data_IF_897079464237
#
_entry.id   IF_897079464237
#
_cell.length_a   1.000
_cell.length_b   1.000
_cell.length_c   1.000
_cell.angle_alpha   90.00
_cell.angle_beta   90.00
_cell.angle_gamma   90.00
#
_symmetry.space_group_name_H-M   'P 1'
#
loop_
_entity.id
_entity.type
_entity.pdbx_description
1 polymer ?
#
# COMPACT_ATOMS: atom_id res chain seq x y z
N UNK A 1 17.71 10.24 21.89
CA UNK A 1 17.98 9.23 22.22
C UNK A 1 16.91 8.26 21.55
N UNK A 2 16.40 8.78 20.31
CA UNK A 2 15.19 7.99 19.46
C UNK A 2 16.38 6.61 19.53
N UNK A 3 15.41 5.53 19.99
CA UNK A 3 15.91 4.53 20.05
C UNK A 3 14.69 3.78 18.64
N UNK A 4 15.86 3.42 17.69
CA UNK A 4 15.20 2.56 16.28
C UNK A 4 14.03 1.69 17.11
N UNK A 5 14.76 0.83 17.42
CA UNK A 5 13.37 -0.21 18.14
C UNK A 5 11.88 0.05 19.13
N UNK A 6 12.09 1.30 19.64
CA UNK A 6 11.06 1.59 20.39
C UNK A 6 10.02 3.09 18.95
N UNK A 7 10.83 3.35 18.25
CA UNK A 7 10.01 3.71 17.16
C UNK A 7 8.87 2.96 16.14
N UNK A 8 9.96 2.15 15.94
CA UNK A 8 9.23 0.67 15.16
C UNK A 8 8.01 0.23 15.58
N UNK A 9 8.25 -0.13 17.14
CA UNK A 9 7.07 -0.89 17.59
C UNK A 9 5.82 0.49 17.54
N UNK A 10 6.33 1.76 17.79
CA UNK A 10 5.27 2.21 18.53
C UNK A 10 4.45 2.58 17.15
N UNK A 11 4.60 2.31 15.69
CA UNK A 11 3.76 2.85 14.49
C UNK A 11 3.68 1.85 13.92
N UNK A 12 4.22 0.44 13.81
CA UNK A 12 3.33 -1.04 13.43
C UNK A 12 2.03 -1.40 14.01
N UNK A 13 1.01 -0.98 13.82
CA UNK A 13 -0.16 -1.56 13.93
C UNK A 13 0.38 -3.11 14.03
N UNK A 14 0.66 -3.92 14.55
CA UNK A 14 1.10 -5.43 14.42
C UNK A 14 -0.30 -6.17 14.07
N UNK A 15 -1.35 -5.90 14.04
CA UNK A 15 -2.46 -6.25 13.08
C UNK A 15 -2.11 -6.51 11.58
N UNK A 16 -0.95 -7.38 11.70
CA UNK A 16 -0.92 -7.89 10.32
C UNK A 16 -1.99 -9.45 9.97
N UNK A 17 -3.04 -8.18 9.37
CA UNK A 17 -4.44 -8.85 9.29
C UNK A 17 -5.23 -9.34 10.77
N UNK A 18 -6.44 -8.74 11.12
CA UNK A 18 -7.55 -8.90 12.22
C UNK A 18 -7.58 -10.49 12.64
N UNK A 19 -6.23 -11.49 11.32
CA UNK A 19 -6.54 -13.11 12.24
C UNK A 19 -4.98 -13.28 13.21
N UNK A 20 -4.36 -12.79 12.64
CA UNK A 20 -3.24 -13.07 13.50
C UNK A 20 -2.31 -12.06 13.95
N UNK A 21 -2.60 -12.21 15.45
CA UNK A 21 -1.97 -11.16 16.82
C UNK A 21 -0.57 -12.48 17.13
N UNK A 22 0.49 -11.20 16.39
CA UNK A 22 2.33 -11.57 17.03
C UNK A 22 2.17 -10.67 18.23
N UNK A 23 2.51 -11.11 19.29
CA UNK A 23 3.12 -10.82 20.62
C UNK A 23 4.62 -10.06 20.39
N UNK A 24 4.60 -8.92 21.24
CA UNK A 24 5.60 -8.41 21.42
C UNK A 24 6.89 -8.93 21.43
N UNK A 25 7.51 -9.93 21.88
CA UNK A 25 8.44 -10.96 22.13
C UNK A 25 8.89 -11.55 20.97
N UNK A 26 7.87 -11.46 19.93
CA UNK A 26 8.02 -12.61 18.73
C UNK A 26 7.99 -11.23 17.49
N UNK A 27 7.34 -10.01 17.67
CA UNK A 27 7.90 -9.07 17.01
C UNK A 27 9.50 -8.25 17.11
N UNK A 28 10.06 -7.88 18.41
CA UNK A 28 10.86 -7.72 18.52
C UNK A 28 12.23 -8.64 18.20
N UNK A 29 11.77 -10.04 18.25
CA UNK A 29 12.78 -11.40 17.39
C UNK A 29 13.23 -11.15 16.11
N UNK A 30 12.11 -11.17 15.64
CA UNK A 30 11.55 -10.94 13.97
C UNK A 30 11.97 -9.85 13.43
N UNK A 31 12.02 -8.51 14.52
CA UNK A 31 12.32 -7.51 13.57
C UNK A 31 14.10 -7.45 13.92
N UNK A 32 14.49 -7.92 15.34
CA UNK A 32 16.39 -7.88 15.44
C UNK A 32 16.91 -8.65 13.94
N UNK A 33 16.30 -9.89 13.96
CA UNK A 33 16.52 -11.08 12.59
C UNK A 33 16.77 -10.38 11.29
N UNK A 34 15.51 -9.24 11.46
CA UNK A 34 15.96 -8.59 10.21
C UNK A 34 16.77 -7.83 9.84
N UNK A 35 16.89 -6.49 10.70
CA UNK A 35 17.94 -5.55 11.10
C UNK A 35 19.18 -6.41 10.60
N UNK A 36 19.26 -7.65 11.75
CA UNK A 36 20.60 -8.54 11.18
C UNK A 36 20.64 -8.68 9.89
N UNK A 37 19.88 -8.98 9.50
CA UNK A 37 20.31 -9.65 7.64
C UNK A 37 20.42 -8.43 7.00
N UNK A 38 20.11 -7.16 7.17
CA UNK A 38 20.38 -5.95 6.35
C UNK A 38 21.43 -5.65 6.58
N UNK A 39 22.03 -5.87 8.33
CA UNK A 39 23.16 -5.37 7.95
C UNK A 39 24.18 -5.94 7.38
N UNK A 40 24.22 -7.65 7.64
CA UNK A 40 25.02 -8.68 7.39
C UNK A 40 24.78 -8.72 5.12
N UNK A 41 23.80 -7.92 4.67
CA UNK A 41 24.02 -8.02 3.78
C UNK A 41 24.45 -6.23 3.16
N UNK A 42 24.82 -5.21 3.49
CA UNK A 42 25.15 -3.86 3.78
C UNK A 42 23.98 -3.34 2.47
N UNK A 43 22.67 -4.06 3.06
CA UNK A 43 21.14 -3.12 2.37
C UNK A 43 20.63 -2.65 3.48
N UNK A 44 19.73 -1.72 2.59
CA UNK A 44 18.78 -0.84 3.76
C UNK A 44 17.42 -0.49 3.00
N UNK A 45 16.38 -1.36 3.86
CA UNK A 45 14.89 -0.56 3.30
C UNK A 45 14.74 1.07 2.86
N UNK A 46 13.41 1.32 2.60
CA UNK A 46 12.94 2.48 2.64
C UNK A 46 12.93 3.52 3.79
N UNK A 47 12.10 2.34 4.35
CA UNK A 47 12.20 3.10 5.88
C UNK A 47 12.97 2.99 6.50
N UNK A 48 14.42 2.55 6.61
CA UNK A 48 15.28 2.89 6.84
C UNK A 48 16.15 3.86 6.42
N UNK A 49 15.79 4.25 4.97
CA UNK A 49 16.80 5.13 4.61
C UNK A 49 15.76 6.62 5.26
N UNK A 50 14.79 7.01 5.65
CA UNK A 50 13.88 7.73 6.23
C UNK A 50 14.28 7.79 7.59
N UNK A 51 14.57 6.93 8.18
CA UNK A 51 14.47 6.84 9.59
C UNK A 51 16.15 6.95 9.98
N UNK A 52 17.25 6.97 9.22
CA UNK A 52 18.93 7.42 9.55
C UNK A 52 18.90 9.05 8.50
N UNK A 53 17.94 9.01 8.05
CA UNK A 53 17.82 10.72 7.61
C UNK A 53 17.54 11.43 8.59
N UNK A 54 16.66 10.94 9.10
CA UNK A 54 15.51 12.06 10.61
C UNK A 54 16.56 12.13 11.64
N UNK A 55 17.40 10.74 11.70
CA UNK A 55 18.51 10.54 13.22
C UNK A 55 19.22 11.25 12.79
N UNK A 56 20.36 11.49 11.58
CA UNK A 56 21.44 12.52 11.10
C UNK A 56 21.16 13.58 11.16
N UNK A 57 19.90 14.48 10.56
CA UNK A 57 19.48 15.28 10.89
C UNK A 57 19.13 16.11 12.11
N UNK A 58 18.51 14.82 12.99
CA UNK A 58 18.41 15.55 14.52
C UNK A 58 19.68 15.47 15.34
N UNK A 59 20.59 14.64 15.35
CA UNK A 59 21.36 14.53 16.19
C UNK A 59 23.14 15.53 15.68
N UNK A 60 22.97 15.71 14.34
CA UNK A 60 24.09 16.42 13.79
C UNK A 60 23.35 17.67 13.52
N UNK A 61 23.42 18.71 14.20
CA UNK A 61 23.03 20.37 13.88
C UNK A 61 23.86 20.85 12.92
N UNK A 62 24.95 20.34 12.65
CA UNK A 62 26.39 21.02 11.22
C UNK A 62 25.87 20.15 10.34
N UNK A 63 25.04 19.25 10.30
CA UNK A 63 24.79 18.37 9.08
C UNK A 63 23.20 19.01 8.44
N UNK A 64 22.68 19.18 9.25
CA UNK A 64 21.34 19.76 9.37
C UNK A 64 21.45 21.04 8.97
N UNK A 65 22.10 22.01 9.05
CA UNK A 65 22.06 23.44 8.14
C UNK A 65 22.95 23.69 6.82
N UNK A 66 23.94 22.50 7.07
CA UNK A 66 24.92 22.53 5.54
C UNK A 66 23.82 22.02 4.68
N UNK A 67 22.77 21.10 4.95
CA UNK A 67 21.91 20.06 3.85
C UNK A 67 20.68 21.49 3.51
N UNK A 68 20.46 22.13 4.47
CA UNK A 68 19.06 22.99 4.57
C UNK A 68 19.54 24.35 3.94
N UNK A 69 21.31 25.06 3.78
CA UNK A 69 21.48 26.01 3.24
C UNK A 69 21.39 25.95 1.71
N UNK A 70 21.58 24.73 1.28
CA UNK A 70 22.10 24.24 -0.43
C UNK A 70 19.84 24.02 -0.84
N UNK A 71 19.09 24.19 -0.13
CA UNK A 71 17.81 24.54 -0.36
C UNK A 71 17.35 25.44 -0.83
N UNK A 72 16.51 25.60 -1.18
CA UNK A 72 16.03 27.10 -1.95
C UNK A 72 14.80 27.10 -1.59
N UNK A 73 14.05 25.57 -1.99
CA UNK A 73 12.57 25.52 -1.93
C UNK A 73 12.24 23.89 -1.66
N UNK A 74 11.13 23.15 -1.06
CA UNK A 74 11.02 22.42 -0.98
C UNK A 74 9.20 21.91 -1.47
N UNK A 75 9.08 21.32 -2.68
CA UNK A 75 7.99 21.24 -2.82
C UNK A 75 7.08 19.74 -2.43
N UNK A 76 6.21 19.51 -2.07
CA UNK A 76 5.33 18.19 -1.30
C UNK A 76 4.11 18.33 -2.55
N UNK A 77 3.99 17.46 -3.16
CA UNK A 77 2.78 17.23 -4.05
C UNK A 77 2.13 15.74 -3.54
N UNK A 78 0.82 15.47 -3.79
CA UNK A 78 -0.05 14.35 -2.78
C UNK A 78 0.38 14.18 -1.25
N UNK A 79 0.62 15.44 -0.71
CA UNK A 79 0.83 15.74 0.77
C UNK A 79 -0.36 14.54 1.80
N UNK A 80 -1.26 14.34 1.68
CA UNK A 80 -2.33 13.45 2.10
C UNK A 80 -1.57 12.10 2.28
N UNK A 81 -0.75 11.44 1.35
CA UNK A 81 -0.21 10.37 1.64
C UNK A 81 0.97 10.40 1.69
N UNK A 82 1.80 11.41 2.33
CA UNK A 82 3.10 11.59 2.78
C UNK A 82 3.21 10.95 4.47
N UNK A 83 3.77 10.42 4.58
CA UNK A 83 4.19 9.55 6.14
C UNK A 83 5.08 10.51 7.09
N UNK A 84 4.85 9.84 8.24
CA UNK A 84 4.77 10.89 9.63
C UNK A 84 6.22 11.59 9.63
N UNK A 85 7.09 9.97 9.34
CA UNK A 85 8.94 10.60 9.29
C UNK A 85 9.35 11.06 7.87
N UNK A 86 8.68 11.28 7.05
CA UNK A 86 8.70 12.24 5.88
C UNK A 86 8.56 13.43 6.52
N UNK A 87 7.32 14.18 6.70
CA UNK A 87 7.29 15.00 7.30
C UNK A 87 8.42 15.22 8.92
N UNK A 88 8.64 14.84 9.19
CA UNK A 88 9.72 14.96 10.52
C UNK A 88 11.41 15.53 9.76
N UNK A 89 11.21 14.71 8.51
CA UNK A 89 12.63 15.09 8.27
C UNK A 89 12.63 15.83 7.47
N UNK A 90 11.60 16.70 6.69
CA UNK A 90 11.07 17.82 6.07
C UNK A 90 10.70 18.89 6.60
N UNK A 91 10.92 18.72 8.20
CA UNK A 91 10.39 19.79 8.98
C UNK A 91 11.99 20.54 9.78
N UNK A 92 12.65 18.82 9.59
CA UNK A 92 14.06 19.36 10.31
C UNK A 92 14.88 20.60 9.40
N UNK A 93 14.80 19.88 8.40
CA UNK A 93 15.14 21.01 7.05
C UNK A 93 14.88 22.37 7.48
N UNK A 94 13.34 22.76 7.43
CA UNK A 94 12.94 23.82 7.08
C UNK A 94 13.05 24.70 8.55
N UNK A 95 13.08 23.91 9.75
CA UNK A 95 13.89 24.42 11.11
C UNK A 95 15.20 24.66 10.99
N UNK A 96 15.92 24.09 10.31
CA UNK A 96 17.75 24.67 9.93
C UNK A 96 17.59 25.78 9.39
N UNK A 97 16.64 26.04 8.02
CA UNK A 97 16.52 27.44 7.55
C UNK A 97 14.89 27.98 7.50
N UNK A 98 14.94 28.56 8.10
CA UNK A 98 13.67 29.59 7.55
C UNK A 98 13.50 30.48 6.07
N UNK A 99 14.65 30.22 5.90
CA UNK A 99 14.34 31.31 4.03
C UNK A 99 13.93 30.11 3.28
N UNK A 100 13.70 28.45 3.64
CA UNK A 100 13.93 27.91 2.56
C UNK A 100 12.11 27.90 2.19
N UNK A 101 11.64 28.29 1.41
CA UNK A 101 10.20 28.12 0.45
C UNK A 101 9.47 26.90 0.38
N UNK A 102 8.40 26.70 0.98
CA UNK A 102 7.57 25.37 1.38
C UNK A 102 6.11 25.67 0.86
N UNK A 103 5.87 24.35 0.33
CA UNK A 103 4.57 24.33 -0.66
C UNK A 103 3.96 23.38 -0.59
N UNK A 104 3.11 22.49 -0.14
CA UNK A 104 2.28 21.61 0.30
C UNK A 104 1.01 21.62 -1.19
N UNK A 105 0.98 20.58 -1.57
CA UNK A 105 -0.21 20.06 -2.57
C UNK A 105 -0.40 19.16 -2.53
N UNK A 106 -2.38 18.57 -2.71
CA UNK A 106 -2.78 17.22 -2.15
C UNK A 106 -4.57 17.70 -2.40
N UNK A 107 -5.24 16.75 -1.66
CA UNK A 107 -6.57 16.52 -1.74
C UNK A 107 -7.12 15.31 -0.70
N UNK A 108 -7.33 16.16 0.50
CA UNK A 108 -7.34 15.30 1.55
C UNK A 108 -8.78 14.14 1.22
N UNK A 109 -9.76 14.20 0.14
CA UNK A 109 -10.93 13.59 -0.10
C UNK A 109 -10.00 12.50 -0.73
N UNK A 110 -9.03 12.27 -1.22
CA UNK A 110 -8.13 11.58 -1.90
C UNK A 110 -7.05 10.39 -1.17
N UNK A 111 -7.10 11.23 0.10
CA UNK A 111 -6.26 9.99 1.68
C UNK A 111 -6.59 8.82 1.33
N UNK A 112 -6.38 7.99 0.21
CA UNK A 112 -6.55 6.42 0.35
C UNK A 112 -5.45 5.46 1.26
N UNK A 113 -3.94 5.86 1.36
CA UNK A 113 -3.40 5.41 1.80
C UNK A 113 -3.13 5.53 3.88
N UNK A 114 -4.40 5.40 4.52
CA UNK A 114 -4.42 5.77 5.43
C UNK A 114 -4.09 4.51 6.56
N UNK A 115 -3.42 3.42 5.69
CA UNK A 115 -3.69 1.99 5.96
C UNK A 115 -2.57 2.28 5.64
N UNK A 116 -1.61 2.61 4.99
CA UNK A 116 -0.22 2.73 4.78
C UNK A 116 0.63 4.15 5.53
N UNK A 117 0.41 4.29 6.76
CA UNK A 117 1.02 5.42 7.21
C UNK A 117 0.95 7.17 6.24
N UNK A 118 0.03 6.86 5.62
CA UNK A 118 -0.34 8.12 5.15
C UNK A 118 -0.84 9.03 5.59
N UNK A 119 -0.55 10.05 5.77
CA UNK A 119 -1.38 11.24 7.10
C UNK A 119 -1.61 12.52 6.64
N UNK A 120 -3.03 13.25 6.42
CA UNK A 120 -3.08 14.21 6.07
C UNK A 120 -3.16 15.46 7.45
N UNK A 121 -1.92 15.90 6.99
CA UNK A 121 -1.96 16.84 8.18
C UNK A 121 -2.62 18.69 7.66
N UNK A 122 -2.94 18.85 8.62
CA UNK A 122 -3.82 20.29 9.10
C UNK A 122 -2.58 21.19 8.84
N UNK A 123 -3.00 22.05 8.48
CA UNK A 123 -2.06 23.49 8.19
C UNK A 123 -1.58 24.00 9.58
N UNK A 124 -2.40 24.21 10.67
CA UNK A 124 -2.12 24.11 11.95
C UNK A 124 -0.89 23.19 12.66
N UNK A 125 -1.18 22.14 11.96
CA UNK A 125 -0.07 20.75 12.35
C UNK A 125 1.27 20.78 11.79
N UNK A 126 0.83 21.52 10.18
CA UNK A 126 2.27 21.38 9.96
C UNK A 126 2.68 22.91 10.11
N UNK A 127 2.15 23.98 10.38
CA UNK A 127 2.66 24.98 11.02
C UNK A 127 3.29 24.98 12.76
N UNK A 128 3.15 23.97 13.36
CA UNK A 128 3.31 23.44 15.00
C UNK A 128 4.63 22.97 14.42
N UNK A 129 4.75 21.73 13.78
CA UNK A 129 5.38 20.64 12.91
C UNK A 129 7.06 21.64 12.61
N UNK A 130 7.10 22.60 11.77
CA UNK A 130 7.76 23.24 10.85
C UNK A 130 8.54 24.53 11.66
N UNK A 131 7.62 24.68 11.77
CA UNK A 131 7.59 26.59 12.58
C UNK A 131 7.75 27.45 11.44
N UNK A 132 7.14 26.88 10.83
CA UNK A 132 6.51 28.01 9.25
C UNK A 132 5.38 28.26 9.86
N UNK A 133 4.41 29.30 8.70
CA UNK A 133 3.63 30.30 8.80
C UNK A 133 3.13 29.85 7.54
N UNK A 134 1.71 28.92 7.05
CA UNK A 134 1.20 29.01 5.69
C UNK A 134 -0.18 29.55 4.88
N UNK A 135 0.24 29.63 4.31
CA UNK A 135 -1.32 29.82 3.55
C UNK A 135 -2.23 29.25 2.63
N UNK A 136 -3.54 28.86 3.32
CA UNK A 136 -4.21 28.02 2.61
C UNK A 136 -4.28 28.52 1.10
N UNK A 137 -4.55 27.85 0.37
CA UNK A 137 -4.97 28.16 -1.29
C UNK A 137 -6.09 27.01 -1.68
N UNK A 138 -7.41 27.14 -2.40
CA UNK A 138 -8.04 26.18 -3.10
C UNK A 138 -8.07 26.27 -4.36
N UNK A 139 -7.94 25.04 -4.94
CA UNK A 139 -8.05 25.14 -6.20
C UNK A 139 -9.21 24.87 -7.02
N UNK A 140 -10.30 25.69 -7.55
CA UNK A 140 -11.22 25.61 -7.88
C UNK A 140 -11.72 25.08 -9.54
N UNK A 141 -10.70 24.60 -10.37
CA UNK A 141 -10.65 24.73 -11.60
C UNK A 141 -10.33 23.18 -11.91
N UNK A 142 -10.94 22.32 -12.19
CA UNK A 142 -10.93 21.04 -13.20
C UNK A 142 -10.55 21.05 -14.41
N UNK A 143 -9.30 20.63 -14.75
CA UNK A 143 -9.58 20.15 -16.44
C UNK A 143 -9.26 19.07 -16.97
N UNK A 144 -9.36 17.78 -16.35
CA UNK A 144 -9.67 16.94 -16.01
C UNK A 144 -11.37 16.35 -16.76
N UNK A 145 -12.27 16.50 -15.88
CA UNK A 145 -13.40 15.90 -15.63
C UNK A 145 -14.46 17.12 -16.62
N UNK A 146 -15.36 16.47 -17.25
CA UNK A 146 -16.75 17.29 -17.54
C UNK A 146 -17.68 18.00 -16.50
N UNK A 147 -17.84 18.82 -16.38
CA UNK A 147 -18.69 19.59 -15.09
C UNK A 147 -19.78 18.92 -14.39
N UNK A 148 -20.45 17.50 -15.54
CA UNK A 148 -20.97 16.58 -14.75
C UNK A 148 -20.59 15.99 -13.80
N UNK A 149 -19.51 15.30 -14.33
CA UNK A 149 -18.54 14.45 -13.41
C UNK A 149 -17.71 15.23 -12.53
N UNK A 150 -17.85 16.45 -12.54
CA UNK A 150 -17.50 17.37 -11.28
C UNK A 150 -18.69 17.11 -10.00
N UNK A 151 -19.62 17.68 -10.73
CA UNK A 151 -21.19 17.92 -10.00
C UNK A 151 -20.99 16.05 -8.91
N UNK A 152 -21.18 15.37 -9.86
CA UNK A 152 -21.14 13.77 -9.24
C UNK A 152 -20.66 14.03 -8.27
N UNK A 153 -18.90 14.01 -8.09
CA UNK A 153 -18.04 13.81 -7.42
C UNK A 153 -17.67 14.48 -6.24
N UNK A 154 -18.18 16.21 -6.63
CA UNK A 154 -18.51 17.11 -5.26
C UNK A 154 -19.36 16.33 -4.26
N UNK A 155 -20.24 15.40 -4.31
CA UNK A 155 -21.36 15.22 -4.04
C UNK A 155 -20.09 14.41 -2.86
N UNK A 156 -19.36 13.91 -2.72
CA UNK A 156 -18.42 12.89 -2.02
C UNK A 156 -17.12 13.71 -1.09
N UNK A 157 -17.26 15.01 -1.28
CA UNK A 157 -16.51 16.03 -0.28
C UNK A 157 -16.76 15.89 0.73
N UNK A 158 -15.56 15.86 1.59
CA UNK A 158 -15.44 16.03 3.06
C UNK A 158 -15.57 17.20 3.41
N UNK A 159 -15.09 17.96 2.33
CA UNK A 159 -15.37 20.32 2.59
C UNK A 159 -15.93 20.26 1.81
N UNK A 160 -17.20 20.37 1.30
CA UNK A 160 -17.85 20.78 0.00
C UNK A 160 -17.32 22.50 -0.41
N UNK A 161 -16.82 22.49 -1.38
CA UNK A 161 -16.46 23.78 -2.12
C UNK A 161 -17.05 23.72 -3.85
N UNK A 162 -16.80 25.00 -4.73
CA UNK A 162 -17.52 24.68 -5.64
C UNK A 162 -16.11 24.32 -6.85
N UNK A 163 -16.18 23.36 -7.63
CA UNK A 163 -14.94 23.36 -8.48
C UNK A 163 -15.79 23.46 -9.89
N UNK A 164 -15.04 24.16 -10.54
CA UNK A 164 -15.70 24.29 -11.90
C UNK A 164 -15.04 23.58 -13.02
N UNK A 165 -15.56 22.68 -14.14
CA UNK A 165 -15.11 22.21 -15.14
C UNK A 165 -13.97 23.45 -15.82
N UNK A 166 -12.91 23.16 -16.24
CA UNK A 166 -12.02 23.98 -17.16
C UNK A 166 -11.64 23.40 -18.36
N UNK A 167 -11.68 22.37 -18.45
CA UNK A 167 -11.26 21.51 -19.68
C UNK A 167 -11.83 21.49 -20.78
N UNK A 168 -11.00 21.16 -22.12
CA UNK A 168 -11.71 21.43 -23.56
C UNK A 168 -13.23 20.84 -23.63
N UNK A 169 -13.17 19.46 -22.56
CA UNK A 169 -14.13 18.64 -22.88
C UNK A 169 -15.72 19.12 -21.50
N UNK A 170 -15.11 20.47 -21.20
CA UNK A 170 -16.21 21.21 -20.19
C UNK A 170 -17.83 20.71 -20.10
N UNK A 171 -18.12 20.82 -21.29
CA UNK A 171 -19.53 20.78 -22.13
C UNK A 171 -20.10 19.56 -22.73
N UNK A 172 -19.17 18.21 -22.62
CA UNK A 172 -19.53 17.42 -22.96
C UNK A 172 -20.34 16.49 -21.89
N UNK A 173 -21.54 15.96 -22.82
CA UNK A 173 -22.41 15.17 -22.41
C UNK A 173 -22.32 13.93 -21.70
N UNK A 174 -21.17 13.28 -20.26
CA UNK A 174 -20.85 12.77 -19.44
C UNK A 174 -21.82 11.50 -19.05
N UNK A 175 -21.98 10.68 -19.36
CA UNK A 175 -22.81 9.79 -18.69
C UNK A 175 -22.50 8.98 -17.64
N UNK A 176 -23.54 8.84 -16.36
CA UNK A 176 -23.08 8.57 -15.32
C UNK A 176 -24.40 7.29 -14.77
N UNK A 177 -24.33 5.51 -14.71
CA UNK A 177 -25.24 4.72 -14.52
C UNK A 177 -24.90 4.08 -13.00
N UNK A 178 -25.25 3.95 -12.15
CA UNK A 178 -25.62 2.83 -11.14
C UNK A 178 -26.29 2.09 -11.18
N UNK A 179 -25.93 0.40 -10.39
CA UNK A 179 -26.61 -0.55 -10.65
C UNK A 179 -26.09 -1.01 -9.42
N UNK A 180 -27.37 -1.10 -8.17
CA UNK A 180 -27.32 -2.04 -6.80
C UNK A 180 -27.71 -3.29 -6.61
N UNK A 181 -28.09 -3.96 -7.95
CA UNK A 181 -28.73 -5.27 -7.93
C UNK A 181 -27.90 -6.23 -8.33
N UNK A 182 -26.58 -6.25 -9.15
CA UNK A 182 -25.81 -6.72 -9.34
C UNK A 182 -25.32 -7.42 -8.40
N UNK A 183 -25.28 -8.83 -8.78
CA UNK A 183 -24.54 -10.16 -7.57
C UNK A 183 -23.14 -10.03 -8.07
N UNK A 184 -22.14 -10.49 -7.29
CA UNK A 184 -20.90 -10.67 -7.35
C UNK A 184 -20.57 -11.66 -8.12
N UNK A 185 -21.30 -12.84 -8.76
CA UNK A 185 -21.48 -13.48 -9.64
C UNK A 185 -21.65 -12.98 -11.40
N UNK A 186 -22.72 -12.38 -11.15
CA UNK A 186 -22.95 -11.80 -12.53
C UNK A 186 -22.22 -10.47 -12.96
N UNK A 187 -21.24 -10.07 -11.94
CA UNK A 187 -20.34 -8.49 -12.46
C UNK A 187 -19.70 -8.79 -13.28
N UNK A 188 -18.85 -9.83 -13.13
CA UNK A 188 -18.06 -9.94 -14.65
C UNK A 188 -18.34 -9.90 -16.35
N UNK A 189 -19.32 -10.63 -16.46
CA UNK A 189 -20.00 -10.62 -17.35
C UNK A 189 -21.03 -9.54 -17.93
N UNK A 190 -20.83 -8.56 -16.71
CA UNK A 190 -21.77 -7.16 -17.25
C UNK A 190 -20.66 -6.63 -17.28
N UNK A 191 -19.52 -6.37 -16.31
CA UNK A 191 -18.30 -5.43 -17.02
C UNK A 191 -17.65 -6.10 -18.46
N UNK A 192 -17.59 -7.35 -18.78
CA UNK A 192 -17.16 -7.54 -20.55
C UNK A 192 -18.61 -7.17 -20.94
N UNK A 193 -19.35 -6.90 -21.17
CA UNK A 193 -20.53 -6.64 -22.04
C UNK A 193 -20.54 -4.94 -21.94
N UNK A 194 -19.87 -4.17 -20.96
CA UNK A 194 -19.81 -2.94 -21.35
C UNK A 194 -18.54 -2.41 -21.76
N UNK A 195 -17.38 -2.92 -21.51
CA UNK A 195 -16.54 -3.23 -22.22
C UNK A 195 -16.23 -3.46 -23.38
N UNK A 196 -17.13 -4.55 -24.28
CA UNK A 196 -17.03 -4.36 -25.64
C UNK A 196 -18.24 -3.93 -26.17
N UNK A 197 -19.30 -3.24 -25.52
CA UNK A 197 -20.34 -2.02 -25.81
C UNK A 197 -19.39 -0.74 -26.39
N UNK A 198 -18.42 -0.28 -25.11
CA UNK A 198 -17.79 0.69 -25.34
C UNK A 198 -16.66 0.57 -26.48
N UNK A 199 -15.98 -0.52 -26.68
CA UNK A 199 -15.31 -0.66 -27.67
C UNK A 199 -16.03 -1.13 -28.95
N UNK A 200 -16.91 -1.50 -29.26
CA UNK A 200 -17.84 -1.17 -30.59
C UNK A 200 -18.24 0.11 -30.95
N UNK A 201 -18.77 1.19 -29.51
CA UNK A 201 -19.21 2.45 -30.22
C UNK A 201 -17.91 3.46 -30.59
N UNK A 202 -16.33 3.09 -30.77
CA UNK A 202 -15.33 3.43 -31.39
C UNK A 202 -14.20 4.15 -29.93
N UNK A 203 -15.12 3.55 -28.70
CA UNK A 203 -13.65 3.71 -27.73
C UNK A 203 -12.55 2.88 -27.57
N UNK A 204 -11.49 3.67 -27.56
CA UNK A 204 -10.20 3.12 -27.32
C UNK A 204 -9.89 1.92 -26.56
N UNK A 205 -9.75 0.64 -25.96
CA UNK A 205 -9.38 -0.14 -25.10
C UNK A 205 -8.40 0.62 -23.49
N UNK A 206 -7.67 1.23 -24.66
CA UNK A 206 -6.66 2.07 -23.62
C UNK A 206 -7.07 3.37 -22.59
N UNK A 207 -8.63 3.48 -23.02
CA UNK A 207 -9.83 4.75 -22.48
C UNK A 207 -10.87 3.96 -21.61
N UNK A 208 -10.26 2.62 -21.62
CA UNK A 208 -11.17 2.12 -20.51
C UNK A 208 -10.59 1.60 -19.27
N UNK A 209 -11.65 1.92 -18.22
CA UNK A 209 -10.53 1.46 -16.75
C UNK A 209 -11.80 1.14 -15.76
N UNK A 210 -11.57 -0.09 -15.11
CA UNK A 210 -11.72 -0.98 -14.15
C UNK A 210 -11.34 -0.74 -12.81
N UNK A 211 -12.11 -0.03 -11.94
CA UNK A 211 -11.49 0.32 -10.47
C UNK A 211 -12.02 -0.63 -9.25
N UNK A 212 -11.58 -1.09 -8.30
CA UNK A 212 -12.03 -1.61 -7.59
C UNK A 212 -11.59 -1.44 -6.17
N UNK A 213 -11.41 -1.23 -4.62
CA UNK A 213 -11.41 -0.97 -3.53
C UNK A 213 -10.20 -1.99 -3.31
N UNK A 214 -10.23 -3.02 -3.50
CA UNK A 214 -9.08 -4.09 -3.41
C UNK A 214 -9.02 -4.73 -4.47
N UNK A 215 -7.10 -5.58 -4.55
CA UNK A 215 -7.03 -5.92 -6.15
C UNK A 215 -7.51 -7.04 -6.38
N UNK A 216 -7.74 -8.13 -5.09
CA UNK A 216 -8.28 -9.04 -5.40
C UNK A 216 -9.44 -9.49 -6.49
N UNK A 217 -10.23 -8.88 -6.30
CA UNK A 217 -11.61 -9.05 -7.25
C UNK A 217 -11.27 -8.26 -9.07
N UNK A 218 -9.86 -7.55 -8.84
CA UNK A 218 -9.17 -7.15 -10.08
C UNK A 218 -9.02 -8.24 -10.64
N UNK A 219 -8.03 -9.03 -9.93
CA UNK A 219 -7.38 -10.42 -10.20
C UNK A 219 -8.19 -11.15 -10.88
N UNK A 220 -8.82 -11.53 -10.09
CA UNK A 220 -10.58 -12.40 -10.66
C UNK A 220 -10.74 -11.80 -11.91
N UNK A 221 -11.41 -10.77 -11.97
CA UNK A 221 -12.07 -10.32 -12.92
C UNK A 221 -11.29 -10.40 -14.66
N UNK A 222 -9.74 -9.86 -13.92
CA UNK A 222 -9.20 -9.62 -15.29
C UNK A 222 -8.51 -11.40 -15.81
N UNK A 223 -8.22 -12.72 -15.30
CA UNK A 223 -8.39 -13.63 -16.02
C UNK A 223 -9.29 -13.83 -16.68
N UNK A 224 -10.67 -13.83 -15.88
CA UNK A 224 -12.14 -13.41 -16.64
C UNK A 224 -11.86 -12.89 -18.26
N UNK A 225 -11.92 -11.43 -17.79
CA UNK A 225 -11.70 -10.45 -19.57
C UNK A 225 -10.69 -11.03 -19.65
N UNK A 226 -9.57 -11.70 -19.87
CA UNK A 226 -8.38 -11.78 -20.84
C UNK A 226 -8.81 -13.06 -21.33
N UNK A 227 -9.51 -14.20 -21.22
CA UNK A 227 -10.54 -15.36 -21.66
C UNK A 227 -11.22 -14.71 -22.52
N UNK A 228 -12.22 -13.87 -22.21
CA UNK A 228 -13.55 -13.56 -22.52
C UNK A 228 -13.42 -12.32 -23.95
N UNK A 229 -12.36 -11.57 -23.66
CA UNK A 229 -11.92 -10.48 -24.90
C UNK A 229 -10.39 -10.73 -25.10
N UNK A 230 -10.32 -12.01 -26.08
CA UNK A 230 -8.58 -11.63 -26.22
C UNK A 230 -7.88 -11.10 -26.61
N UNK A 231 -8.89 -10.39 -27.79
CA UNK A 231 -7.98 -9.15 -28.68
C UNK A 231 -8.11 -7.74 -27.73
N UNK A 232 -8.34 -7.86 -26.52
CA UNK A 232 -8.07 -6.31 -25.69
C UNK A 232 -7.05 -6.97 -24.95
N UNK A 233 -5.67 -5.94 -25.08
CA UNK A 233 -4.80 -5.36 -24.14
C UNK A 233 -5.03 -5.22 -22.82
N UNK A 234 -5.04 -5.90 -21.54
CA UNK A 234 -5.46 -5.54 -20.52
C UNK A 234 -3.82 -5.47 -19.27
N UNK A 235 -3.23 -4.24 -19.39
CA UNK A 235 -2.25 -4.05 -18.95
C UNK A 235 -1.81 -3.98 -16.96
N UNK A 236 -2.77 -4.05 -16.87
CA UNK A 236 -2.33 -3.98 -15.29
C UNK A 236 -2.82 -5.35 -14.14
N UNK A 237 -3.65 -6.01 -15.17
CA UNK A 237 -4.29 -7.36 -14.73
C UNK A 237 -3.23 -8.64 -13.99
N UNK A 238 -1.76 -8.24 -14.69
CA UNK A 238 -1.19 -9.45 -14.52
C UNK A 238 -0.02 -8.83 -13.21
N UNK A 239 -0.68 -7.75 -12.75
CA UNK A 239 0.15 -6.88 -11.67
C UNK A 239 -0.76 -7.38 -10.50
N UNK A 240 -0.10 -8.78 -9.81
CA UNK A 240 -0.07 -8.71 -8.40
C UNK A 240 1.03 -8.25 -7.52
N UNK A 241 0.58 -6.87 -7.15
CA UNK A 241 1.19 -5.83 -6.36
C UNK A 241 2.25 -6.22 -5.88
N UNK A 242 2.61 -7.50 -5.70
CA UNK A 242 3.48 -8.64 -4.95
C UNK A 242 3.90 -9.17 -6.48
N UNK A 243 4.86 -9.30 -7.43
CA UNK A 243 5.65 -10.42 -8.58
C UNK A 243 5.72 -11.72 -7.17
N UNK A 244 4.84 -12.81 -7.54
CA UNK A 244 5.09 -13.45 -6.52
C UNK A 244 6.85 -14.28 -6.77
N UNK A 245 7.55 -13.49 -5.69
CA UNK A 245 8.80 -14.14 -5.13
C UNK A 245 9.07 -14.67 -4.56
N UNK A 246 10.29 -15.03 -3.88
CA UNK A 246 11.19 -15.38 -2.80
C UNK A 246 10.19 -15.18 -1.72
N UNK A 247 10.15 -13.74 -1.91
CA UNK A 247 9.63 -12.77 -0.24
C UNK A 247 8.45 -13.28 -0.07
N UNK A 248 7.30 -13.72 -0.93
CA UNK A 248 6.02 -13.83 -0.71
C UNK A 248 6.01 -15.18 -0.21
N UNK A 249 6.88 -16.29 -0.89
CA UNK A 249 7.08 -17.51 -0.34
C UNK A 249 7.62 -17.64 1.37
N UNK A 250 8.70 -16.35 1.56
CA UNK A 250 8.91 -16.85 2.97
C UNK A 250 8.27 -16.41 3.87
N UNK A 251 7.16 -14.90 3.39
CA UNK A 251 5.97 -14.66 4.35
C UNK A 251 4.93 -15.54 4.52
N UNK A 252 4.82 -15.99 3.84
CA UNK A 252 3.75 -17.34 3.71
C UNK A 252 4.44 -18.35 4.84
N UNK A 253 5.57 -18.71 4.74
CA UNK A 253 6.20 -19.39 5.55
C UNK A 253 6.14 -19.23 7.18
N UNK A 254 6.74 -17.62 7.28
CA UNK A 254 6.54 -17.09 8.51
C UNK A 254 5.68 -16.87 9.40
N UNK A 255 4.60 -16.55 8.68
CA UNK A 255 2.86 -16.86 8.90
C UNK A 255 2.33 -17.88 9.65
N UNK A 256 2.88 -18.72 9.40
CA UNK A 256 2.97 -20.45 8.99
C UNK A 256 3.53 -20.87 10.67
N UNK A 257 5.02 -20.61 11.00
CA UNK A 257 5.82 -20.62 11.57
C UNK A 257 5.47 -20.20 13.14
N UNK A 258 5.12 -18.36 12.60
CA UNK A 258 4.91 -17.67 14.12
C UNK A 258 3.84 -17.80 14.63
N UNK A 259 2.51 -18.29 13.72
CA UNK A 259 0.87 -18.40 14.17
C UNK A 259 1.04 -19.47 15.33
N UNK A 260 -0.11 -19.45 16.26
CA UNK A 260 -0.36 -20.75 16.57
C UNK A 260 -1.06 -22.25 16.20
N UNK A 261 -0.86 -23.29 15.94
CA UNK A 261 -1.31 -24.49 15.17
C UNK A 261 -3.46 -24.79 15.60
N UNK A 262 -3.80 -24.25 17.15
CA UNK A 262 -4.88 -24.71 17.27
C UNK A 262 -5.74 -22.91 16.52
N UNK A 263 -5.41 -22.07 16.05
CA UNK A 263 -5.95 -21.23 15.59
C UNK A 263 -6.22 -20.93 13.92
N UNK A 264 -7.57 -20.93 13.84
CA UNK A 264 -7.87 -20.55 11.64
C UNK A 264 -7.41 -21.39 11.31
N UNK A 265 -7.74 -22.63 11.69
CA UNK A 265 -6.99 -24.07 10.53
C UNK A 265 -7.20 -23.61 9.09
N UNK A 266 -8.77 -23.08 8.97
CA UNK A 266 -9.47 -22.89 7.52
C UNK A 266 -8.19 -22.21 6.86
N UNK A 267 -7.88 -20.84 7.38
CA UNK A 267 -6.69 -20.31 6.93
C UNK A 267 -5.18 -20.47 6.75
N UNK A 268 -5.08 -21.23 7.56
CA UNK A 268 -3.52 -22.19 7.81
C UNK A 268 -3.74 -22.78 6.47
N UNK A 269 -4.47 -23.67 6.30
CA UNK A 269 -4.91 -24.76 5.21
C UNK A 269 -4.33 -24.14 3.67
N UNK A 270 -5.44 -22.85 3.72
CA UNK A 270 -5.04 -21.86 2.31
C UNK A 270 -3.71 -21.17 2.30
N UNK A 271 -2.97 -20.75 3.11
CA UNK A 271 -1.31 -20.52 2.99
C UNK A 271 -0.66 -21.48 2.69
N UNK A 272 -0.94 -22.66 3.50
CA UNK A 272 -0.35 -23.80 2.73
C UNK A 272 -0.51 -24.32 1.54
N UNK A 273 -1.65 -24.09 1.22
CA UNK A 273 -2.13 -25.03 -0.33
C UNK A 273 -1.28 -23.94 -1.20
N UNK A 274 -1.43 -22.10 -1.28
CA UNK A 274 -0.50 -21.45 -1.95
C UNK A 274 0.71 -21.52 -1.49
N UNK A 275 1.64 -21.89 -0.85
CA UNK A 275 2.85 -22.07 -0.75
C UNK A 275 3.63 -23.42 -1.64
N UNK A 276 2.24 -24.46 -1.39
CA UNK A 276 3.06 -25.81 -2.34
C UNK A 276 2.30 -25.47 -4.14
N UNK A 277 1.39 -24.57 -4.20
CA UNK A 277 1.30 -23.74 -5.13
C UNK A 277 2.39 -23.11 -5.86
N UNK A 278 3.11 -22.29 -4.98
CA UNK A 278 4.11 -21.22 -5.50
C UNK A 278 5.38 -22.35 -5.46
N UNK A 279 5.57 -23.06 -4.68
CA UNK A 279 6.80 -24.54 -4.64
C UNK A 279 7.06 -25.12 -6.07
N UNK A 280 5.80 -25.24 -6.49
CA UNK A 280 5.18 -26.39 -7.66
C UNK A 280 5.25 -25.36 -9.24
N UNK A 281 5.02 -24.21 -8.92
CA UNK A 281 4.79 -23.39 -10.16
C UNK A 281 6.34 -22.53 -10.40
N UNK A 282 7.05 -21.67 -9.54
CA UNK A 282 7.79 -20.89 -9.51
C UNK A 282 8.92 -21.16 -9.41
N UNK A 283 9.43 -22.57 -8.63
CA UNK A 283 10.56 -22.84 -8.28
C UNK A 283 10.52 -24.20 -8.60
N UNK A 284 9.88 -25.05 -9.69
CA UNK A 284 9.77 -25.91 -10.08
C UNK A 284 9.98 -27.61 -9.32
N UNK A 285 10.02 -27.15 -8.18
CA UNK A 285 10.23 -28.54 -6.93
C UNK A 285 8.83 -29.15 -7.54
N UNK A 286 8.62 -30.66 -7.36
CA UNK A 286 8.22 -31.09 -7.65
C UNK A 286 7.42 -31.45 -6.20
N UNK A 287 6.03 -31.07 -5.86
CA UNK A 287 5.56 -31.74 -5.03
C UNK A 287 4.81 -32.89 -5.09
N UNK A 288 4.80 -33.73 -4.37
CA UNK A 288 4.16 -35.38 -4.61
C UNK A 288 3.19 -35.44 -4.87
N UNK A 289 1.66 -35.80 -5.50
CA UNK A 289 0.62 -35.57 -5.79
C UNK A 289 -0.25 -35.56 -4.47
N UNK A 290 0.58 -36.57 -3.24
CA UNK A 290 -0.26 -36.72 -2.26
C UNK A 290 0.62 -36.09 -1.05
N UNK A 291 1.13 -35.23 -1.29
CA UNK A 291 1.75 -34.34 -0.32
C UNK A 291 0.65 -33.03 -0.46
N UNK A 292 -0.19 -32.94 0.59
CA UNK A 292 -0.80 -31.97 1.11
C UNK A 292 -0.60 -30.90 2.14
N UNK A 293 -1.94 -29.76 1.37
CA UNK A 293 -1.98 -28.57 2.96
C UNK A 293 -1.18 -29.22 4.45
N UNK A 294 -2.05 -30.01 5.22
CA UNK A 294 -1.90 -30.74 6.00
C UNK A 294 -0.63 -31.18 6.25
N UNK A 295 -0.08 -31.88 5.07
CA UNK A 295 1.16 -32.60 5.48
C UNK A 295 2.62 -30.86 5.75
N UNK A 296 2.37 -30.44 4.94
CA UNK A 296 3.03 -29.25 4.98
C UNK A 296 3.20 -28.41 6.78
N UNK A 297 1.59 -28.43 7.20
CA UNK A 297 1.45 -27.76 8.30
C UNK A 297 1.86 -28.62 9.36
N UNK A 298 2.32 -30.00 9.14
CA UNK A 298 2.36 -30.64 10.40
C UNK A 298 4.19 -30.63 10.12
N UNK A 299 4.52 -30.24 9.21
CA UNK A 299 6.02 -30.53 8.81
C UNK A 299 6.48 -28.55 9.16
N UNK A 300 5.53 -27.59 8.89
CA UNK A 300 6.13 -26.83 10.45
C UNK A 300 5.65 -26.68 11.41
N UNK A 301 4.94 -27.44 12.01
CA UNK A 301 4.48 -27.62 13.02
C UNK A 301 5.88 -28.24 14.03
N UNK A 302 6.30 -29.48 13.25
CA UNK A 302 7.35 -30.33 13.73
C UNK A 302 8.80 -29.95 14.05
N UNK A 303 8.83 -28.44 12.78
CA UNK A 303 10.24 -28.14 13.13
C UNK A 303 10.09 -27.27 14.04
N UNK A 304 9.29 -26.13 14.14
CA UNK A 304 8.52 -25.51 14.98
C UNK A 304 8.82 -26.15 16.81
N UNK A 305 8.81 -27.29 16.81
CA UNK A 305 8.98 -27.86 18.41
C UNK A 305 10.30 -28.24 18.37
N UNK A 306 11.24 -28.32 17.27
CA UNK A 306 12.39 -28.66 17.21
C UNK A 306 13.16 -27.39 17.57
N UNK A 307 12.95 -26.35 17.47
CA UNK A 307 13.55 -25.00 17.96
C UNK A 307 13.13 -24.11 18.89
N UNK A 308 12.16 -24.44 19.55
CA UNK A 308 11.07 -23.97 20.41
C UNK A 308 11.75 -24.79 21.90
N UNK A 309 12.60 -25.51 21.79
CA UNK A 309 12.98 -26.19 23.14
C UNK A 309 12.00 -26.86 23.80
N UNK A 310 11.08 -27.25 23.39
CA UNK A 310 9.71 -28.17 23.75
C UNK A 310 9.47 -29.55 23.59
N UNK A 311 10.88 -30.14 24.04
CA UNK A 311 11.18 -31.57 24.49
C UNK A 311 10.45 -32.17 25.31
N UNK A 312 9.38 -31.72 25.52
CA UNK A 312 8.15 -32.50 26.16
C UNK A 312 7.46 -33.67 25.58
N UNK A 313 8.19 -35.00 25.24
CA UNK A 313 7.68 -35.54 24.80
C UNK A 313 5.86 -36.04 25.67
N UNK A 314 5.60 -36.84 24.53
CA UNK A 314 4.85 -38.10 24.23
C UNK A 314 3.67 -38.09 23.17
#
# INVERSE_FOLDING_TARGET
>A
NLNLKTYELNKIDLSLSHDFKINEVQYTQVSEMYHTMLEKNKEIDFDMILLVAYKILTVNSNVARNIASNIRAIYVDEFQDTRELQYNVIAKLLQNNPQIQSMFVGDIDQAIYGSLDGIAKSVEELEMLTSHTFQSKTLHGCYRSNQRLVDFYSNFQSCPYEIESRGNNKNDRGFISYDCKVTKEDLPNIIKNIIKEKIESGIHEKDICVLAPQHYPLFSLGEYLKKELPYCNFDAINISPIKVNNHSLFFKLAILYFTESGEKVRRRKLIANDILIILKNEFGIEVKDYFIDLDLLQLINSVKRMYSGDDNGV
#
